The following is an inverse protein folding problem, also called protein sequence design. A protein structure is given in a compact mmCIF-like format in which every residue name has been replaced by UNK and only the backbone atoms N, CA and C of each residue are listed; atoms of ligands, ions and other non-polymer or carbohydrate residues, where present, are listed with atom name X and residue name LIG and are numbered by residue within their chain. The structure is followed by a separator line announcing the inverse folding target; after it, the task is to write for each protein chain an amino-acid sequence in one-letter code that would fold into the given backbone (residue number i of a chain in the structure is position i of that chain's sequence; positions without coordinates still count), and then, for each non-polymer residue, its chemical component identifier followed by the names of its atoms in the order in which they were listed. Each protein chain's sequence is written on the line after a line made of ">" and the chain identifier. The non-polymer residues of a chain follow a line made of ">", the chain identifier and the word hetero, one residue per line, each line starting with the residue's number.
data_IF_304846449661
#
_entry.id   IF_304846449661
#
_cell.length_a   1.000
_cell.length_b   1.000
_cell.length_c   1.000
_cell.angle_alpha   90.00
_cell.angle_beta   90.00
_cell.angle_gamma   90.00
#
_symmetry.space_group_name_H-M   'P 1'
#
loop_
_entity.id
_entity.type
_entity.pdbx_description
1 polymer ?
#
# COMPACT_ATOMS: atom_id res chain seq x y z
N UNK A 1 3.28 -15.13 -3.47
CA UNK A 1 4.70 -14.15 -3.98
C UNK A 1 4.63 -14.22 -5.71
N UNK A 2 5.26 -13.26 -6.20
CA UNK A 2 4.94 -13.00 -7.32
C UNK A 2 6.33 -13.21 -7.92
N UNK A 3 7.48 -13.54 -7.04
CA UNK A 3 9.01 -13.47 -7.74
C UNK A 3 10.07 -13.21 -7.34
N UNK A 4 9.54 -12.47 -5.78
CA UNK A 4 10.54 -11.66 -4.91
C UNK A 4 11.52 -12.63 -4.36
N UNK A 5 12.70 -12.60 -3.51
CA UNK A 5 13.45 -13.24 -2.44
C UNK A 5 12.99 -13.26 -1.15
N UNK A 6 11.48 -13.43 -1.42
CA UNK A 6 11.31 -13.35 0.28
C UNK A 6 10.98 -14.80 0.36
N UNK A 7 11.26 -14.83 2.04
CA UNK A 7 11.34 -16.61 2.17
C UNK A 7 9.58 -16.92 2.30
N UNK A 8 8.24 -16.11 2.03
CA UNK A 8 7.32 -16.20 2.05
C UNK A 8 6.97 -18.03 1.01
N UNK A 9 7.88 -17.61 -0.24
CA UNK A 9 7.93 -18.50 -1.12
C UNK A 9 8.46 -20.14 -0.55
N UNK A 10 9.54 -19.68 0.25
CA UNK A 10 10.09 -20.81 0.85
C UNK A 10 8.94 -21.61 1.97
N UNK A 11 7.88 -21.17 2.95
CA UNK A 11 7.45 -21.41 3.52
C UNK A 11 6.14 -22.26 2.99
N UNK A 12 5.84 -21.52 1.47
CA UNK A 12 5.03 -22.22 0.81
C UNK A 12 5.11 -23.67 0.37
N UNK A 13 6.75 -23.96 0.08
CA UNK A 13 7.00 -25.32 -0.40
C UNK A 13 6.99 -25.94 0.89
N UNK A 14 7.55 -25.90 1.96
CA UNK A 14 7.38 -26.19 3.07
C UNK A 14 5.91 -26.83 3.27
N UNK A 15 4.79 -25.85 3.50
CA UNK A 15 3.54 -26.03 3.72
C UNK A 15 2.87 -27.33 2.92
N UNK A 16 3.36 -26.92 1.80
CA UNK A 16 3.05 -28.17 0.20
C UNK A 16 3.57 -29.09 0.62
N UNK A 17 4.57 -29.41 1.67
CA UNK A 17 5.30 -30.75 1.87
C UNK A 17 4.90 -31.57 3.18
N UNK A 18 4.08 -30.49 4.09
CA UNK A 18 3.53 -30.70 5.42
C UNK A 18 2.12 -31.57 5.22
N UNK A 19 1.52 -30.69 4.57
CA UNK A 19 0.38 -30.96 4.15
C UNK A 19 -0.71 -32.09 2.85
N UNK A 20 1.03 -32.53 2.11
CA UNK A 20 0.64 -33.58 1.52
C UNK A 20 -0.68 -33.64 0.27
N UNK A 21 -1.51 -32.35 0.42
CA UNK A 21 -2.78 -32.26 -0.49
C UNK A 21 -2.66 -32.15 -1.65
N UNK A 22 -3.07 -32.73 -3.00
CA UNK A 22 -3.17 -33.04 -4.17
C UNK A 22 -3.33 -31.32 -4.60
N UNK A 23 -4.36 -30.55 -3.96
CA UNK A 23 -4.86 -29.30 -4.42
C UNK A 23 -4.11 -27.98 -3.67
N UNK A 24 -3.29 -28.12 -3.45
CA UNK A 24 -1.82 -27.04 -2.86
C UNK A 24 -1.20 -26.75 -4.11
N UNK A 25 -1.50 -25.01 -4.53
CA UNK A 25 -1.11 -24.48 -5.74
C UNK A 25 -0.11 -22.94 -5.23
N UNK A 26 0.98 -23.01 -5.61
CA UNK A 26 2.22 -22.10 -5.25
C UNK A 26 1.80 -21.12 -6.29
N UNK A 27 0.83 -19.71 -6.03
CA UNK A 27 1.41 -18.68 -7.33
C UNK A 27 2.47 -18.17 -7.30
N UNK A 28 3.49 -17.77 -8.57
CA UNK A 28 4.06 -16.93 -8.44
C UNK A 28 4.07 -16.74 -10.25
N UNK A 29 4.99 -15.53 -10.38
CA UNK A 29 4.36 -14.92 -12.27
C UNK A 29 5.00 -15.84 -13.21
N UNK A 30 6.04 -17.08 -12.97
CA UNK A 30 6.11 -17.73 -13.79
C UNK A 30 4.82 -18.82 -14.07
N UNK A 31 4.49 -19.18 -12.91
CA UNK A 31 3.24 -20.21 -13.11
C UNK A 31 1.89 -19.59 -13.14
N UNK A 32 1.84 -18.47 -13.15
CA UNK A 32 0.67 -17.83 -12.82
C UNK A 32 -0.42 -18.06 -14.07
N UNK A 33 -0.09 -17.35 -15.14
CA UNK A 33 -0.89 -17.80 -16.96
C UNK A 33 -1.09 -19.25 -17.01
N UNK A 34 -0.21 -20.26 -16.98
CA UNK A 34 -0.77 -21.67 -17.02
C UNK A 34 -1.72 -22.91 -15.79
N UNK A 35 -1.59 -21.69 -15.04
CA UNK A 35 -2.19 -22.18 -13.74
C UNK A 35 -3.51 -21.56 -13.73
N UNK A 36 -3.85 -20.73 -14.12
CA UNK A 36 -4.98 -19.88 -14.61
C UNK A 36 -5.50 -20.33 -15.25
N UNK A 37 -4.98 -20.93 -16.78
CA UNK A 37 -5.40 -21.53 -17.81
C UNK A 37 -5.97 -22.80 -17.54
N UNK A 38 -5.10 -23.97 -16.20
CA UNK A 38 -5.29 -25.16 -16.22
C UNK A 38 -6.84 -25.09 -15.47
N UNK A 39 -6.85 -24.31 -14.41
CA UNK A 39 -8.18 -24.21 -13.25
C UNK A 39 -9.03 -23.55 -13.78
N UNK A 40 -9.34 -22.57 -14.79
CA UNK A 40 -10.32 -22.25 -15.76
C UNK A 40 -10.83 -22.78 -16.47
N UNK A 41 -10.04 -23.62 -16.97
CA UNK A 41 -10.31 -24.57 -18.34
C UNK A 41 -11.00 -24.02 -19.43
N UNK A 42 -10.60 -22.40 -19.86
CA UNK A 42 -10.77 -21.58 -20.54
C UNK A 42 -10.13 -21.14 -22.07
N UNK A 43 -10.13 -20.96 -22.66
CA UNK A 43 -9.14 -20.43 -23.86
C UNK A 43 -8.53 -19.52 -23.77
N UNK A 44 -7.48 -19.66 -23.92
CA UNK A 44 -5.93 -18.63 -23.42
C UNK A 44 -6.74 -16.87 -24.22
N UNK A 45 -7.45 -16.72 -24.81
CA UNK A 45 -7.87 -15.30 -25.48
C UNK A 45 -8.61 -15.31 -23.96
N UNK A 46 -9.37 -16.13 -23.67
CA UNK A 46 -10.18 -15.47 -22.46
C UNK A 46 -10.05 -15.16 -21.33
N UNK A 47 -8.58 -16.11 -21.17
CA UNK A 47 -7.76 -15.70 -19.76
C UNK A 47 -6.80 -14.35 -20.07
N UNK A 48 -6.26 -14.16 -20.97
CA UNK A 48 -5.77 -13.06 -21.53
C UNK A 48 -6.83 -11.77 -21.19
N UNK A 49 -8.18 -11.94 -21.57
CA UNK A 49 -9.22 -10.69 -21.17
C UNK A 49 -9.33 -10.55 -19.74
N UNK A 50 -9.69 -11.87 -18.86
CA UNK A 50 -9.95 -11.41 -17.81
C UNK A 50 -8.73 -10.67 -17.04
N UNK A 51 -7.32 -11.11 -17.64
CA UNK A 51 -6.19 -10.92 -16.93
C UNK A 51 -6.00 -9.34 -16.93
N UNK A 52 -6.57 -8.60 -18.48
CA UNK A 52 -6.56 -7.03 -18.77
C UNK A 52 -7.78 -6.77 -18.15
N UNK A 53 -8.55 -7.03 -17.92
CA UNK A 53 -10.19 -6.67 -16.86
C UNK A 53 -9.13 -6.35 -15.31
N UNK A 54 -9.21 -7.77 -15.15
CA UNK A 54 -8.54 -7.46 -13.67
C UNK A 54 -7.75 -6.28 -13.30
N UNK A 55 -6.66 -6.38 -14.20
CA UNK A 55 -5.45 -5.53 -14.49
C UNK A 55 -5.82 -3.63 -14.39
N UNK A 56 -7.31 -3.60 -15.46
CA UNK A 56 -7.93 -2.57 -15.40
C UNK A 56 -8.75 -1.96 -14.09
N UNK A 57 -9.45 -2.85 -13.58
CA UNK A 57 -10.28 -2.98 -12.21
C UNK A 57 -8.57 -2.53 -11.08
N UNK A 58 -7.66 -3.26 -11.00
CA UNK A 58 -6.92 -2.36 -9.96
C UNK A 58 -6.38 -0.90 -10.04
N UNK A 59 -5.99 -0.79 -11.07
CA UNK A 59 -6.21 0.54 -11.47
C UNK A 59 -7.16 1.80 -11.23
N UNK A 60 -8.84 1.00 -10.92
CA UNK A 60 -9.71 2.12 -10.77
C UNK A 60 -9.63 1.88 -9.28
N UNK A 61 -9.24 0.95 -8.72
CA UNK A 61 -9.63 0.61 -7.24
C UNK A 61 -8.42 1.64 -6.68
N UNK A 62 -7.26 1.32 -7.05
CA UNK A 62 -6.33 2.52 -6.44
C UNK A 62 -6.61 4.08 -6.68
N UNK A 63 -7.35 4.11 -7.69
CA UNK A 63 -7.39 5.32 -7.96
C UNK A 63 -9.17 5.80 -6.52
N UNK A 64 -9.77 4.80 -6.24
CA UNK A 64 -10.51 5.18 -5.41
C UNK A 64 -9.96 5.51 -4.20
N UNK A 65 -8.96 4.54 -3.92
CA UNK A 65 -8.32 4.73 -2.27
C UNK A 65 -7.46 6.09 -1.98
N UNK A 66 -6.91 6.34 -3.58
CA UNK A 66 -6.45 7.59 -3.70
C UNK A 66 -6.92 8.52 -3.55
N UNK A 67 -8.51 8.59 -3.84
CA UNK A 67 -9.44 9.78 -3.77
C UNK A 67 -9.94 9.53 -2.09
N UNK A 68 -10.16 8.57 -1.74
CA UNK A 68 -10.30 8.16 -0.61
C UNK A 68 -9.84 8.63 0.85
N UNK A 69 -8.20 8.28 0.46
CA UNK A 69 -7.04 9.21 1.68
C UNK A 69 -7.07 10.71 1.57
N UNK A 70 -7.46 11.24 0.26
CA UNK A 70 -7.52 12.45 0.20
C UNK A 70 -8.90 12.83 0.91
N UNK A 71 -10.39 12.54 0.63
CA UNK A 71 -11.20 13.38 1.29
C UNK A 71 -11.75 12.58 2.94
N UNK A 72 -10.90 12.08 3.16
CA UNK A 72 -11.60 10.94 4.42
C UNK A 72 -11.07 12.12 5.78
N UNK A 73 -9.88 12.98 5.65
CA UNK A 73 -9.50 13.36 6.76
C UNK A 73 -10.51 15.07 6.11
N UNK A 74 -10.68 15.50 5.42
CA UNK A 74 -11.07 16.75 5.16
C UNK A 74 -12.84 16.57 5.25
N UNK A 75 -13.51 15.24 5.48
CA UNK A 75 -15.13 15.58 5.24
C UNK A 75 -15.40 15.69 6.32
N UNK A 76 -16.63 16.69 5.80
CA UNK A 76 -17.48 17.62 7.01
C UNK A 76 -18.72 16.81 7.78
N UNK A 77 -18.72 15.99 7.02
CA UNK A 77 -20.02 14.92 7.55
C UNK A 77 -19.37 13.72 7.47
N UNK A 78 -19.11 12.83 8.94
CA UNK A 78 -18.40 11.89 8.87
C UNK A 78 -18.70 10.41 8.27
N UNK A 79 -18.41 9.62 7.47
CA UNK A 79 -18.43 8.53 6.85
C UNK A 79 -19.24 8.64 5.16
N UNK A 80 -18.99 9.73 4.71
CA UNK A 80 -19.52 10.23 3.82
C UNK A 80 -18.66 9.76 2.51
N UNK A 81 -17.50 9.72 2.96
CA UNK A 81 -16.38 9.36 2.60
C UNK A 81 -16.36 7.70 2.23
N UNK A 82 -16.18 6.86 3.36
CA UNK A 82 -16.63 5.35 3.49
C UNK A 82 -17.41 5.03 2.94
N UNK A 83 -19.05 6.01 2.46
CA UNK A 83 -20.16 5.37 1.47
C UNK A 83 -19.67 5.49 0.17
N UNK A 84 -19.05 6.48 -0.42
CA UNK A 84 -18.72 7.07 -1.51
C UNK A 84 -17.52 5.35 -1.84
N UNK A 85 -17.32 5.25 -1.32
CA UNK A 85 -16.18 4.36 -1.40
C UNK A 85 -16.74 2.56 -1.55
N UNK A 86 -17.24 2.30 -0.82
CA UNK A 86 -18.06 0.92 -0.64
C UNK A 86 -19.25 1.14 -1.74
N UNK A 87 -19.95 1.93 -2.12
CA UNK A 87 -21.06 2.48 -3.63
C UNK A 87 -20.08 2.11 -4.75
N UNK A 88 -18.70 2.59 -4.72
CA UNK A 88 -18.22 2.55 -6.15
C UNK A 88 -17.54 1.24 -5.99
N UNK A 89 -17.21 0.46 -4.95
CA UNK A 89 -16.07 -1.24 -4.93
C UNK A 89 -17.40 -2.02 -5.48
N UNK A 90 -18.47 -1.72 -4.99
CA UNK A 90 -20.16 -2.42 -5.71
C UNK A 90 -19.71 -2.72 -6.73
N UNK A 91 -19.84 -1.37 -7.20
CA UNK A 91 -20.15 -1.26 -8.94
C UNK A 91 -19.19 -1.42 -9.75
N UNK A 92 -17.73 -1.55 -8.96
CA UNK A 92 -16.78 -2.51 -10.02
C UNK A 92 -16.65 -3.51 -9.66
N UNK A 93 -17.04 -4.23 -9.02
CA UNK A 93 -17.10 -5.30 -8.63
C UNK A 93 -17.82 -6.30 -9.58
N UNK A 94 -18.82 -5.79 -10.31
CA UNK A 94 -20.23 -6.04 -11.34
C UNK A 94 -19.74 -5.48 -12.91
N UNK A 95 -18.86 -4.88 -13.06
CA UNK A 95 -18.59 -4.53 -14.12
C UNK A 95 -17.46 -5.92 -14.97
N UNK A 96 -17.92 -6.34 -15.77
CA UNK A 96 -16.73 -7.32 -16.36
C UNK A 96 -16.54 -6.78 -17.98
N UNK A 97 -16.77 -5.79 -18.52
CA UNK A 97 -16.42 -5.55 -19.85
C UNK A 97 -15.41 -4.01 -19.87
N UNK A 98 -14.70 -3.57 -21.06
CA UNK A 98 -13.50 -2.71 -20.91
C UNK A 98 -14.59 -1.22 -21.48
N UNK A 99 -15.39 -1.68 -22.15
CA UNK A 99 -16.35 -0.53 -22.38
C UNK A 99 -16.94 0.21 -20.50
N UNK A 100 -17.30 -0.45 -19.95
CA UNK A 100 -18.08 -0.30 -18.94
C UNK A 100 -17.16 0.24 -17.65
N UNK A 101 -15.99 -0.63 -17.95
CA UNK A 101 -14.39 0.14 -17.28
C UNK A 101 -14.21 1.55 -17.25
N UNK A 102 -13.83 1.74 -19.10
CA UNK A 102 -13.81 3.12 -19.59
C UNK A 102 -15.11 4.28 -19.04
N UNK A 103 -16.14 4.10 -18.93
CA UNK A 103 -17.47 5.17 -18.37
C UNK A 103 -17.24 5.05 -17.15
N UNK A 104 -16.74 4.18 -16.31
CA UNK A 104 -16.88 4.14 -14.69
C UNK A 104 -15.68 4.95 -14.13
N UNK A 105 -14.96 5.44 -15.07
CA UNK A 105 -13.38 6.00 -14.72
C UNK A 105 -13.89 7.76 -14.27
N UNK A 106 -14.91 8.44 -15.18
CA UNK A 106 -15.40 9.68 -14.68
C UNK A 106 -16.04 9.33 -13.61
N UNK A 107 -16.77 8.45 -13.08
CA UNK A 107 -17.72 8.56 -11.98
C UNK A 107 -16.73 8.55 -10.60
N UNK A 108 -15.90 8.26 -10.43
CA UNK A 108 -14.73 8.27 -9.81
C UNK A 108 -14.66 9.78 -9.18
N UNK A 109 -14.51 10.44 -10.04
CA UNK A 109 -14.14 12.10 -9.87
C UNK A 109 -15.36 12.55 -9.56
N UNK A 110 -16.91 12.01 -10.35
CA UNK A 110 -18.07 12.42 -10.17
C UNK A 110 -18.11 12.76 -8.46
N UNK A 111 -18.44 11.01 -7.87
CA UNK A 111 -19.12 10.79 -6.80
C UNK A 111 -18.06 11.35 -5.58
N UNK A 112 -17.11 11.49 -5.59
CA UNK A 112 -15.74 11.91 -4.69
C UNK A 112 -16.10 13.24 -4.46
N UNK A 113 -16.09 14.51 -5.64
CA UNK A 113 -16.76 15.67 -5.66
C UNK A 113 -17.80 16.04 -5.06
N UNK A 114 -18.89 15.30 -4.80
CA UNK A 114 -20.09 15.61 -4.63
C UNK A 114 -20.05 15.60 -2.29
N UNK A 115 -18.76 15.29 -2.72
CA UNK A 115 -18.10 15.07 -0.46
C UNK A 115 -17.75 16.30 -0.67
N UNK A 116 -18.86 16.88 0.34
CA UNK A 116 -18.27 18.11 1.28
C UNK A 116 -17.07 18.36 1.98
N UNK A 117 -15.93 18.96 1.89
CA UNK A 117 -15.02 19.02 2.68
C UNK A 117 -14.47 20.30 3.09
N UNK A 118 -13.27 20.57 4.06
CA UNK A 118 -12.73 21.81 4.73
C UNK A 118 -11.43 21.82 3.86
N UNK A 119 -11.43 23.13 3.47
CA UNK A 119 -10.38 23.76 2.30
C UNK A 119 -9.46 24.00 3.57
N UNK A 120 -8.89 22.46 3.71
CA UNK A 120 -7.84 23.35 5.45
C UNK A 120 -5.90 22.52 4.94
N UNK A 121 -5.37 22.98 4.91
CA UNK A 121 -3.96 22.30 4.92
C UNK A 121 -3.69 21.16 6.06
N UNK A 122 -3.63 20.10 6.12
CA UNK A 122 -2.87 19.09 7.09
C UNK A 122 -1.31 18.68 6.96
N UNK A 123 -1.01 18.04 8.28
CA UNK A 123 0.00 17.03 8.04
C UNK A 123 -0.07 15.75 7.00
N UNK A 124 1.18 15.91 6.21
CA UNK A 124 1.35 14.80 5.45
C UNK A 124 2.34 13.61 5.61
N UNK A 125 1.63 12.25 6.14
CA UNK A 125 2.61 10.88 5.68
C UNK A 125 2.64 10.26 5.27
N UNK A 126 3.95 10.13 4.93
CA UNK A 126 4.33 8.83 3.76
C UNK A 126 3.84 7.61 4.47
N UNK A 127 3.14 6.34 4.61
CA UNK A 127 2.59 5.03 4.96
C UNK A 127 3.64 4.19 4.05
N UNK A 128 4.85 3.65 4.45
CA UNK A 128 5.42 2.59 3.54
C UNK A 128 5.79 1.58 4.71
N UNK A 129 6.19 0.51 3.82
CA UNK A 129 6.68 -0.77 4.78
C UNK A 129 6.08 -2.32 4.02
N UNK A 130 5.69 -3.41 4.51
CA UNK A 130 5.02 -4.74 3.88
C UNK A 130 3.61 -4.38 2.96
N UNK A 131 3.82 -4.96 1.81
CA UNK A 131 1.91 -4.69 0.84
C UNK A 131 0.95 -5.29 1.68
N UNK A 132 1.21 -6.41 2.24
CA UNK A 132 -0.48 -7.21 2.64
C UNK A 132 -0.89 -6.46 3.99
N UNK A 133 0.62 -5.71 4.80
CA UNK A 133 0.16 -4.72 6.06
C UNK A 133 -0.41 -3.62 5.49
N UNK A 134 0.33 -3.27 4.59
CA UNK A 134 -0.14 -2.14 3.60
C UNK A 134 -1.59 -1.72 3.01
N UNK A 135 -2.15 -2.77 2.52
CA UNK A 135 -3.21 -3.27 1.56
C UNK A 135 -4.50 -3.72 2.61
N UNK A 136 -4.37 -4.35 3.94
CA UNK A 136 -5.13 -5.38 4.23
C UNK A 136 -5.39 -4.73 5.56
N UNK A 137 -6.90 -3.90 5.23
CA UNK A 137 -7.07 -2.85 6.35
C UNK A 137 -7.59 -3.51 8.00
N UNK A 138 -8.12 -5.42 8.10
CA UNK A 138 -8.08 -5.76 9.08
C UNK A 138 -6.78 -5.97 9.92
N UNK A 139 -5.95 -6.60 8.59
CA UNK A 139 -4.20 -6.89 9.63
C UNK A 139 -4.00 -5.24 10.40
N UNK A 140 -3.80 -4.05 9.77
CA UNK A 140 -3.42 -2.93 10.11
C UNK A 140 -4.31 -2.53 10.91
N UNK A 141 -5.44 -2.65 11.65
CA UNK A 141 -6.38 -2.10 12.23
C UNK A 141 -7.24 -1.00 11.73
N UNK A 142 -7.36 -0.66 10.49
CA UNK A 142 -7.96 0.28 9.89
C UNK A 142 -6.86 1.84 9.96
N UNK A 143 -5.81 1.88 10.01
CA UNK A 143 -4.48 2.67 10.23
C UNK A 143 -5.11 3.81 9.41
N UNK A 144 -5.47 4.21 8.07
CA UNK A 144 -5.50 5.13 7.13
C UNK A 144 -6.52 6.03 7.60
N UNK A 145 -7.46 4.85 8.23
CA UNK A 145 -9.03 5.44 8.71
C UNK A 145 -8.86 6.45 10.09
N UNK A 146 -7.77 5.44 11.46
CA UNK A 146 -7.81 6.26 12.53
C UNK A 146 -6.61 7.73 12.39
N UNK A 147 -5.90 7.67 10.93
CA UNK A 147 -4.84 8.51 10.99
C UNK A 147 -5.55 10.35 10.12
N UNK A 148 -6.43 9.45 9.58
CA UNK A 148 -7.75 10.62 9.16
C UNK A 148 -8.01 11.18 9.98
N UNK A 149 -9.24 10.53 11.41
CA UNK A 149 -9.74 11.11 12.37
C UNK A 149 -9.02 12.02 13.05
N UNK A 150 -7.25 11.72 12.94
CA UNK A 150 -6.68 12.99 13.84
C UNK A 150 -6.12 13.88 12.89
N UNK A 151 -7.18 14.12 11.64
CA UNK A 151 -6.89 14.94 10.57
C UNK A 151 -5.26 15.16 9.92
N UNK A 152 -4.92 13.46 9.63
CA UNK A 152 -3.18 13.32 9.13
C UNK A 152 -3.82 13.01 7.98
N UNK A 153 -3.26 13.26 6.58
CA UNK A 153 -3.44 13.09 5.10
C UNK A 153 -2.00 12.17 4.97
N UNK A 154 -2.76 10.84 4.44
CA UNK A 154 -1.68 9.79 4.17
C UNK A 154 -1.37 9.47 2.55
N UNK A 155 -0.19 9.60 2.68
CA UNK A 155 0.09 8.70 0.84
C UNK A 155 0.69 7.72 0.96
N UNK A 156 -0.02 6.79 0.43
CA UNK A 156 0.90 5.47 0.28
C UNK A 156 0.94 5.38 -1.36
N UNK A 157 2.39 4.65 -2.15
CA UNK A 157 2.89 4.22 -2.79
C UNK A 157 2.38 2.94 -3.49
N UNK A 158 2.80 2.01 -2.39
CA UNK A 158 3.13 1.04 -2.33
C UNK A 158 1.85 0.34 -2.37
N UNK A 159 1.29 -0.13 -4.05
CA UNK A 159 0.15 -0.91 -4.19
C UNK A 159 0.48 -2.12 -5.27
N UNK A 160 -0.79 -2.60 -5.72
CA UNK A 160 -0.78 -3.90 -6.49
C UNK A 160 -0.53 -3.27 -7.66
N UNK A 161 -0.57 -1.99 -8.51
CA UNK A 161 0.07 -1.67 -9.41
C UNK A 161 1.76 -0.90 -9.72
N UNK A 162 1.97 -0.64 -8.94
CA UNK A 162 3.70 -0.37 -8.10
C UNK A 162 4.32 -1.53 -8.42
N UNK A 163 3.62 -3.09 -7.94
CA UNK A 163 4.59 -3.97 -7.92
C UNK A 163 4.29 -4.41 -9.49
N UNK A 164 3.18 -4.36 -10.17
CA UNK A 164 2.89 -4.70 -11.53
C UNK A 164 4.20 -3.96 -12.14
N UNK A 165 4.63 -2.58 -12.62
CA UNK A 165 5.13 -1.79 -12.71
C UNK A 165 6.83 -2.15 -12.32
N UNK A 166 7.19 -2.71 -11.76
CA UNK A 166 8.22 -3.11 -11.11
C UNK A 166 8.89 -4.22 -11.78
N UNK A 167 7.75 -5.14 -12.24
CA UNK A 167 8.17 -6.01 -12.86
C UNK A 167 7.83 -6.18 -14.17
N UNK A 168 7.50 -4.72 -15.14
CA UNK A 168 7.45 -4.79 -16.48
C UNK A 168 8.27 -4.16 -16.81
N UNK A 169 8.82 -3.28 -15.81
CA UNK A 169 9.70 -1.97 -16.35
C UNK A 169 11.10 -1.94 -15.80
N UNK A 170 12.33 -3.00 -16.00
CA UNK A 170 13.58 -2.83 -15.09
C UNK A 170 14.31 -2.00 -15.23
N UNK A 171 14.03 -0.84 -16.34
CA UNK A 171 14.73 0.48 -15.98
C UNK A 171 14.46 1.35 -14.55
N UNK A 172 12.54 0.92 -13.71
CA UNK A 172 12.29 1.73 -13.04
C UNK A 172 13.41 1.19 -11.18
N UNK A 173 13.27 -0.29 -11.26
CA UNK A 173 14.42 -0.53 -10.34
C UNK A 173 15.74 -0.12 -10.65
N UNK A 174 16.32 0.10 -11.82
CA UNK A 174 17.75 0.35 -11.45
C UNK A 174 17.51 1.97 -11.37
N UNK A 175 16.75 3.02 -11.77
CA UNK A 175 16.83 4.51 -10.90
C UNK A 175 16.62 4.25 -9.39
N UNK A 176 15.37 3.52 -9.09
CA UNK A 176 15.75 3.06 -7.53
C UNK A 176 17.03 2.86 -6.79
N UNK A 177 17.51 1.99 -7.33
CA UNK A 177 18.26 1.30 -7.28
C UNK A 177 19.74 2.30 -6.71
N UNK A 178 19.87 3.42 -7.84
CA UNK A 178 20.70 4.49 -8.36
C UNK A 178 20.34 5.57 -7.24
N UNK A 179 19.29 5.56 -7.12
CA UNK A 179 18.73 7.05 -5.98
C UNK A 179 19.44 6.29 -4.39
N UNK A 180 18.89 4.96 -3.76
CA UNK A 180 18.89 4.35 -2.49
C UNK A 180 20.57 4.11 -2.37
N UNK A 181 21.61 3.82 -3.49
CA UNK A 181 22.91 3.05 -3.22
C UNK A 181 23.62 3.27 -2.40
N UNK A 182 23.79 4.44 -1.81
CA UNK A 182 24.65 5.11 -1.05
C UNK A 182 24.17 5.07 0.60
N UNK A 183 22.82 4.65 0.67
CA UNK A 183 21.86 4.20 2.15
C UNK A 183 21.88 2.59 1.88
N UNK A 184 21.69 1.88 0.76
CA UNK A 184 21.49 0.42 0.65
C UNK A 184 22.11 -0.09 -0.22
N UNK A 185 23.52 -0.34 -0.54
CA UNK A 185 24.43 -1.05 -1.84
C UNK A 185 23.71 -2.56 -2.13
N UNK A 186 23.55 -3.49 -1.24
CA UNK A 186 22.71 -4.75 -1.26
C UNK A 186 21.39 -4.93 -1.50
N UNK A 187 21.18 -6.05 -1.95
CA UNK A 187 19.44 -6.24 -2.08
C UNK A 187 19.09 -7.09 -0.87
N UNK A 188 18.21 -6.82 0.08
CA UNK A 188 17.28 -7.07 1.23
C UNK A 188 16.46 -7.90 0.87
N UNK A 189 15.83 -8.30 -0.27
CA UNK A 189 14.61 -9.13 -0.76
C UNK A 189 13.18 -7.94 -0.69
N UNK A 190 11.93 -8.90 -0.52
CA UNK A 190 10.84 -7.51 -0.31
C UNK A 190 10.82 -6.00 -0.90
N UNK A 191 10.12 -5.37 -0.14
CA UNK A 191 10.04 -4.13 -0.53
C UNK A 191 11.16 -3.40 0.69
N UNK A 192 11.51 -3.62 1.06
CA UNK A 192 12.83 -2.69 1.71
C UNK A 192 13.53 -1.92 1.34
N UNK A 193 13.78 -1.96 0.13
CA UNK A 193 14.61 -0.87 -0.82
C UNK A 193 13.77 0.05 -1.19
N UNK A 194 12.38 0.06 -1.85
CA UNK A 194 10.90 0.73 -1.77
C UNK A 194 10.57 1.57 -0.52
N UNK A 195 11.13 1.32 0.58
CA UNK A 195 10.50 1.60 1.61
C UNK A 195 11.47 2.90 2.36
N UNK A 196 12.83 2.55 1.62
CA UNK A 196 13.79 3.92 1.65
C UNK A 196 13.59 4.44 0.67
N UNK A 197 13.18 4.04 -0.34
CA UNK A 197 12.82 5.38 -1.89
C UNK A 197 11.72 6.16 -1.52
N UNK A 198 10.89 5.34 -1.19
CA UNK A 198 9.48 5.90 -0.47
C UNK A 198 9.77 6.95 0.75
N UNK A 199 10.54 7.01 1.31
CA UNK A 199 11.16 7.77 2.40
C UNK A 199 11.97 9.35 2.26
N UNK A 200 12.74 8.90 1.38
CA UNK A 200 13.49 9.95 0.33
C UNK A 200 12.23 11.04 -0.59
N UNK A 201 11.37 10.23 -1.36
CA UNK A 201 10.58 11.07 -2.05
C UNK A 201 9.63 11.53 -0.59
N UNK A 202 9.26 11.15 0.09
CA UNK A 202 8.30 11.78 1.51
C UNK A 202 9.71 13.41 2.07
N UNK A 203 10.26 12.70 2.26
CA UNK A 203 11.68 14.10 2.41
C UNK A 203 11.35 15.25 1.34
N UNK A 204 11.62 14.15 -0.08
CA UNK A 204 11.75 15.52 -1.05
C UNK A 204 10.11 16.42 -1.21
N UNK A 205 8.80 15.60 -0.97
CA UNK A 205 7.91 16.06 -1.21
C UNK A 205 7.56 17.00 0.38
N UNK A 206 8.71 17.23 1.03
CA UNK A 206 8.18 17.95 2.07
C UNK A 206 7.49 17.46 3.32
N UNK A 207 6.89 16.06 3.23
CA UNK A 207 6.05 15.78 4.13
C UNK A 207 6.77 15.83 5.83
N UNK A 208 5.47 15.63 6.55
CA UNK A 208 6.03 15.88 8.38
C UNK A 208 6.71 14.36 8.53
N UNK A 209 6.41 13.36 8.53
CA UNK A 209 7.02 12.08 8.66
C UNK A 209 6.12 10.74 7.64
N UNK A 210 7.54 9.95 8.11
CA UNK A 210 6.85 8.90 8.14
C UNK A 210 6.23 7.27 8.55
N UNK A 211 5.68 6.87 7.99
CA UNK A 211 5.22 5.57 9.02
C UNK A 211 5.46 4.17 8.61
N UNK A 212 6.32 3.66 8.98
CA UNK A 212 6.15 1.87 8.65
C UNK A 212 5.72 0.86 9.08
N UNK A 213 4.58 0.05 8.08
CA UNK A 213 4.19 -0.92 9.01
C UNK A 213 4.80 -2.20 8.61
N UNK A 214 4.67 -3.41 9.33
CA UNK A 214 5.42 -4.45 8.79
C UNK A 214 4.97 -6.09 9.88
N UNK A 215 4.23 -7.14 8.82
CA UNK A 215 4.13 -8.64 9.75
C UNK A 215 5.36 -8.22 10.78
N UNK A 216 5.27 -8.90 12.29
CA UNK A 216 6.54 -9.66 12.83
C UNK A 216 7.01 -10.46 12.10
N UNK A 217 8.42 -10.62 12.39
CA UNK A 217 9.34 -11.25 11.88
C UNK A 217 9.53 -10.98 9.93
N UNK A 218 8.97 -9.93 9.55
CA UNK A 218 9.84 -9.47 7.79
C UNK A 218 10.64 -8.79 8.34
N UNK A 219 11.80 -10.38 7.52
CA UNK A 219 13.20 -9.59 7.64
C UNK A 219 13.76 -8.35 6.61
N UNK A 220 13.00 -8.18 5.53
CA UNK A 220 13.03 -6.53 4.38
C UNK A 220 13.38 -6.00 5.56
N UNK A 221 12.02 -5.62 5.71
CA UNK A 221 11.41 -4.50 6.43
C UNK A 221 12.07 -4.03 8.05
N UNK A 222 12.33 -5.36 8.74
CA UNK A 222 13.48 -5.11 9.62
C UNK A 222 15.08 -4.62 10.00
N UNK A 223 15.33 -5.21 8.38
CA UNK A 223 16.64 -4.72 8.07
C UNK A 223 16.96 -3.16 7.94
N UNK A 224 15.48 -2.98 6.85
CA UNK A 224 15.90 -1.14 6.34
C UNK A 224 15.67 -0.22 7.26
N UNK A 225 14.74 -0.64 8.80
CA UNK A 225 14.40 0.06 10.35
C UNK A 225 15.30 0.71 10.63
N UNK A 226 16.42 0.56 11.27
CA UNK A 226 17.49 1.53 11.08
C UNK A 226 17.95 1.96 10.30
N UNK A 227 17.97 2.04 9.03
CA UNK A 227 18.62 2.69 8.20
C UNK A 227 17.56 4.26 7.82
N UNK A 228 16.28 3.62 8.25
CA UNK A 228 14.98 4.97 7.95
C UNK A 228 15.07 5.89 9.21
N UNK A 229 15.41 5.26 10.41
CA UNK A 229 16.01 5.64 11.41
C UNK A 229 16.55 7.06 11.60
N UNK A 230 17.84 6.32 11.08
CA UNK A 230 18.80 7.47 10.87
C UNK A 230 18.46 8.09 9.83
N UNK A 231 17.37 8.06 8.71
CA UNK A 231 17.47 8.71 7.78
C UNK A 231 16.47 10.19 8.56
N UNK A 232 15.52 9.32 9.34
CA UNK A 232 14.46 10.32 9.75
C UNK A 232 15.22 11.51 10.94
N UNK A 233 16.22 11.01 11.78
CA UNK A 233 16.97 11.97 12.35
C UNK A 233 17.38 12.56 11.85
N UNK A 234 18.82 12.67 10.63
CA UNK A 234 19.29 13.02 9.58
C UNK A 234 18.20 14.33 9.28
N UNK A 235 16.97 14.17 8.83
CA UNK A 235 16.00 15.51 7.85
C UNK A 235 15.01 15.67 8.60
N UNK A 236 15.01 15.53 10.34
CA UNK A 236 14.77 15.85 11.29
C UNK A 236 12.85 15.39 10.96
N UNK A 237 12.84 14.96 10.17
CA UNK A 237 11.42 13.80 10.35
C UNK A 237 10.79 12.83 10.96
N UNK A 238 9.38 13.05 11.03
CA UNK A 238 8.79 11.87 12.34
C UNK A 238 8.96 10.77 11.88
N UNK A 239 9.27 9.71 12.78
CA UNK A 239 9.04 8.43 12.50
C UNK A 239 8.73 7.52 13.18
N UNK A 240 7.35 6.46 12.93
CA UNK A 240 7.28 5.35 13.76
C UNK A 240 7.48 4.00 12.54
N UNK A 241 7.62 2.92 13.62
CA UNK A 241 7.66 1.98 12.76
C UNK A 241 6.94 1.11 13.58
N UNK A 242 6.01 0.61 13.28
CA UNK A 242 4.93 -0.66 13.72
C UNK A 242 4.86 -1.76 13.30
N UNK A 243 4.97 -2.81 14.15
CA UNK A 243 4.96 -4.26 13.81
C UNK A 243 3.66 -5.12 14.10
N UNK A 244 3.33 -5.60 12.94
CA UNK A 244 2.41 -6.70 13.57
C UNK A 244 1.85 -8.30 13.59
N UNK A 245 1.11 -8.65 14.54
CA UNK A 245 1.01 -9.85 15.16
C UNK A 245 -0.24 -10.22 16.10
N UNK A 246 -0.45 -11.24 16.14
CA UNK A 246 -1.57 -11.91 16.64
C UNK A 246 -1.83 -11.15 18.10
N UNK A 247 -0.69 -11.03 18.68
CA UNK A 247 -0.74 -10.63 20.10
C UNK A 247 -1.11 -8.45 20.09
N UNK A 248 -1.14 -8.17 18.74
CA UNK A 248 -1.01 -6.77 18.79
C UNK A 248 -2.89 -6.36 19.27
N UNK A 249 -2.27 -5.51 20.47
CA UNK A 249 -3.28 -4.78 21.44
C UNK A 249 -3.71 -3.67 20.79
N UNK A 250 -5.17 -3.37 20.51
CA UNK A 250 -5.98 -1.86 19.98
C UNK A 250 -5.52 -0.75 20.55
N UNK A 251 -5.42 -1.16 22.31
CA UNK A 251 -5.36 -0.04 22.87
C UNK A 251 -3.63 0.15 22.77
N UNK A 252 -2.93 -0.37 22.44
CA UNK A 252 -1.18 -0.11 22.79
C UNK A 252 -0.64 0.88 21.38
N UNK A 253 -1.74 0.01 20.00
CA UNK A 253 -1.76 0.67 18.79
C UNK A 253 -1.91 2.07 18.69
N UNK A 254 -3.56 2.30 19.77
CA UNK A 254 -4.10 3.76 19.29
C UNK A 254 -3.21 4.83 20.09
N UNK A 255 -2.28 4.12 20.92
CA UNK A 255 -1.93 5.56 22.18
C UNK A 255 0.25 5.73 21.16
N UNK A 256 -0.02 4.79 20.29
CA UNK A 256 0.97 5.17 19.51
C UNK A 256 0.81 6.25 18.40
N UNK A 257 -0.59 5.82 17.62
CA UNK A 257 -0.78 6.69 16.85
C UNK A 257 -1.12 8.57 16.88
N UNK A 258 -1.69 8.43 18.30
CA UNK A 258 -1.75 9.13 19.01
C UNK A 258 -0.83 10.23 19.42
N UNK A 259 -0.10 9.57 19.78
CA UNK A 259 1.10 10.17 19.57
C UNK A 259 1.95 11.06 18.26
N UNK A 260 2.17 10.05 18.07
CA UNK A 260 2.23 10.27 16.69
C UNK A 260 1.60 11.53 15.71
N UNK A 261 0.60 11.45 15.88
CA UNK A 261 -0.18 12.37 15.00
C UNK A 261 0.28 13.64 15.68
N UNK A 262 0.55 14.05 17.50
CA UNK A 262 0.82 14.75 17.92
C UNK A 262 2.16 15.21 17.51
N UNK A 263 3.00 14.28 17.23
CA UNK A 263 4.65 14.88 16.56
C UNK A 263 4.07 15.61 15.48
N UNK A 264 3.10 14.28 14.13
CA UNK A 264 3.23 15.16 12.73
C UNK A 264 2.45 16.96 12.79
N UNK A 265 1.27 16.95 14.01
CA UNK A 265 1.04 18.27 14.00
C UNK A 265 2.36 19.56 14.47
N UNK A 266 2.76 19.20 15.73
CA UNK A 266 4.13 20.04 16.22
C UNK A 266 4.97 20.37 15.00
N UNK A 267 5.04 19.39 14.06
CA UNK A 267 5.83 20.09 12.93
C UNK A 267 5.62 20.63 11.78
N UNK A 268 4.28 20.82 11.79
CA UNK A 268 3.58 20.88 10.31
C UNK A 268 3.25 22.44 11.17
N UNK A 269 3.05 22.73 12.39
CA UNK A 269 2.97 23.81 12.57
C UNK A 269 4.20 25.15 12.42
N UNK A 270 5.38 24.40 13.52
CA UNK A 270 6.84 25.02 12.59
C UNK A 270 7.13 24.80 11.49
N UNK A 271 6.74 24.46 10.21
CA UNK A 271 7.26 24.53 9.35
C UNK A 271 5.98 25.79 8.43
N UNK A 272 5.05 26.27 8.88
CA UNK A 272 4.28 27.37 9.06
C UNK A 272 4.72 28.67 8.83
N UNK A 273 5.74 28.87 10.46
CA UNK A 273 6.34 29.86 11.06
C UNK A 273 7.68 29.99 9.71
#
# INVERSE_FOLDING_TARGET
>A
NLGGSCRQRYYGEIQKRILKTKNFFILNSKNLFSLLKKISQKSQKDVIRALLVAFLKTILLEKIEKKKRFYLPREKKRGETEKAEKELLEELRNISSFSSLFKFFPKIKKRFSQIKIEKISLPRVMLIGEIYTLVEKGVNLNLEKRLAEQKIEVERKLGLLENFKEGLLPFAEKFMQKRIQKYLSSTVGGHGRQAIDEFLEAKKKKFEGALQILPFGCMPETTVRPILEKLAKKFKMAFLSLSFDEETGEAGFQTRIEAFSDLLWKKFERSKK
#
